data_IF_132800547824
#
_entry.id   IF_132800547824
#
_cell.length_a   1.000
_cell.length_b   1.000
_cell.length_c   1.000
_cell.angle_alpha   90.00
_cell.angle_beta   90.00
_cell.angle_gamma   90.00
#
_symmetry.space_group_name_H-M   'P 1'
#
loop_
_entity.id
_entity.type
_entity.pdbx_description
1 polymer ?
#
# COMPACT_ATOMS: atom_id res chain seq x y z
N UNK A 1 -20.79 4.34 26.08
CA UNK A 1 -21.42 3.36 25.03
C UNK A 1 -19.85 3.39 24.35
N UNK A 2 -19.36 2.27 24.15
CA UNK A 2 -18.37 1.74 23.29
C UNK A 2 -18.37 2.07 21.76
N UNK A 3 -17.60 2.93 21.08
CA UNK A 3 -17.68 3.25 19.37
C UNK A 3 -17.64 1.96 18.79
N UNK A 4 -19.01 1.13 18.49
CA UNK A 4 -19.27 -0.13 17.47
C UNK A 4 -18.81 0.02 16.40
N UNK A 5 -17.73 1.04 15.54
CA UNK A 5 -16.75 1.35 14.75
C UNK A 5 -15.97 -0.10 14.42
N UNK A 6 -16.02 -0.09 13.16
CA UNK A 6 -14.68 -1.46 12.52
C UNK A 6 -13.89 -0.01 12.19
N UNK A 7 -12.87 0.10 12.86
CA UNK A 7 -11.41 0.62 12.02
C UNK A 7 -10.66 0.03 11.63
N UNK A 8 -10.14 0.02 10.49
CA UNK A 8 -9.58 -0.11 9.78
C UNK A 8 -8.30 0.59 9.37
N UNK A 9 -6.91 0.19 9.38
CA UNK A 9 -5.67 0.68 9.10
C UNK A 9 -5.23 0.24 7.96
N UNK A 10 -5.25 1.53 6.78
CA UNK A 10 -5.10 1.26 5.79
C UNK A 10 -3.63 1.75 5.03
N UNK A 11 -2.52 1.33 4.59
CA UNK A 11 -0.99 2.31 4.48
C UNK A 11 -0.75 2.55 2.97
N UNK A 12 -0.01 2.86 3.11
CA UNK A 12 1.04 2.84 1.48
C UNK A 12 1.80 1.51 1.11
N UNK A 13 2.34 2.07 0.20
CA UNK A 13 3.45 0.89 -0.81
C UNK A 13 4.53 0.14 -0.04
N UNK A 14 4.48 -1.12 0.96
CA UNK A 14 5.67 -1.72 1.04
C UNK A 14 7.16 -2.24 0.87
N UNK A 15 8.07 -1.43 0.03
CA UNK A 15 9.09 -1.98 -0.69
C UNK A 15 10.32 -1.61 0.18
N UNK A 16 10.62 -3.59 0.33
CA UNK A 16 11.76 -3.39 0.90
C UNK A 16 13.01 -4.42 0.37
N UNK A 17 12.92 -4.52 -1.20
CA UNK A 17 13.98 -5.38 -2.09
C UNK A 17 14.65 -4.33 -2.81
N UNK A 18 15.53 -2.97 -1.86
CA UNK A 18 16.45 -2.88 -2.68
C UNK A 18 17.40 -2.44 -0.95
N UNK A 19 17.81 -1.02 -1.22
CA UNK A 19 18.48 -0.47 -0.09
C UNK A 19 17.78 -0.96 1.56
N UNK A 20 15.97 -1.13 1.81
CA UNK A 20 15.89 -1.67 2.95
C UNK A 20 16.37 -3.36 3.00
N UNK A 21 16.31 -3.98 2.02
CA UNK A 21 17.13 -5.54 2.23
C UNK A 21 18.54 -5.63 2.58
N UNK A 22 19.18 -4.89 1.63
CA UNK A 22 20.51 -4.26 2.20
C UNK A 22 21.10 -3.97 3.88
N UNK A 23 20.15 -3.44 4.30
CA UNK A 23 20.63 -3.11 5.55
C UNK A 23 20.24 -4.30 6.55
N UNK A 24 19.21 -5.48 6.60
CA UNK A 24 18.57 -6.50 7.00
C UNK A 24 19.55 -7.56 7.41
N UNK A 25 19.54 -8.48 7.96
CA UNK A 25 20.63 -9.18 8.63
C UNK A 25 20.44 -10.51 7.21
N UNK A 26 19.37 -10.91 6.35
CA UNK A 26 19.85 -12.05 5.43
C UNK A 26 19.89 -10.89 3.93
N UNK A 27 20.85 -9.82 3.70
CA UNK A 27 20.33 -9.51 2.24
C UNK A 27 20.33 -10.46 1.22
N UNK A 28 19.75 -10.23 0.27
CA UNK A 28 19.97 -11.04 -1.52
C UNK A 28 21.42 -10.29 -2.19
N UNK A 29 21.91 -10.90 -3.01
CA UNK A 29 23.08 -10.14 -3.47
C UNK A 29 22.75 -8.99 -4.08
N UNK A 30 23.33 -7.86 -3.95
CA UNK A 30 23.31 -6.02 -4.34
C UNK A 30 22.97 -5.46 -5.66
N UNK A 31 22.87 -6.70 -6.75
CA UNK A 31 23.19 -6.60 -8.31
C UNK A 31 21.87 -6.02 -8.49
N UNK A 32 21.59 -5.22 -9.20
CA UNK A 32 20.84 -4.27 -10.16
C UNK A 32 20.84 -4.30 -11.54
N UNK A 33 19.52 -4.87 -12.15
CA UNK A 33 19.30 -4.36 -13.48
C UNK A 33 18.77 -3.13 -14.03
N UNK A 34 18.97 -2.01 -13.36
CA UNK A 34 18.73 -0.72 -13.56
C UNK A 34 19.61 -0.22 -14.32
N UNK A 35 18.90 0.86 -15.25
CA UNK A 35 20.09 1.35 -16.38
C UNK A 35 21.06 2.43 -15.40
N UNK A 36 20.63 2.64 -14.38
CA UNK A 36 20.93 4.03 -13.87
C UNK A 36 21.85 3.87 -12.23
N UNK A 37 21.05 2.84 -11.62
CA UNK A 37 21.98 2.21 -10.49
C UNK A 37 21.92 0.68 -10.52
N UNK A 38 23.40 -0.08 -10.45
CA UNK A 38 23.78 -1.43 -10.35
C UNK A 38 23.66 -1.80 -9.13
N UNK A 39 23.79 -1.04 -8.15
CA UNK A 39 24.19 -1.82 -6.67
C UNK A 39 22.96 -1.35 -5.86
N UNK A 40 22.29 -2.12 -5.09
CA UNK A 40 21.65 -1.86 -4.25
C UNK A 40 21.78 -1.01 -2.88
N UNK A 41 23.10 -1.24 -2.83
CA UNK A 41 23.48 -0.36 -1.63
C UNK A 41 24.03 0.96 -1.38
N UNK A 42 23.83 1.61 -2.81
CA UNK A 42 24.02 3.09 -3.07
C UNK A 42 22.65 3.85 -2.96
N UNK A 43 21.30 3.11 -2.66
CA UNK A 43 20.21 3.68 -2.04
C UNK A 43 20.84 4.22 -0.83
N UNK A 44 21.36 2.71 0.16
CA UNK A 44 21.73 2.89 1.58
C UNK A 44 22.77 3.91 1.44
N UNK A 45 23.71 4.25 0.53
CA UNK A 45 24.61 5.66 0.46
C UNK A 45 23.93 6.93 0.71
N UNK A 46 22.73 6.75 -0.37
CA UNK A 46 22.27 7.79 -0.59
C UNK A 46 21.29 8.42 0.82
N UNK A 47 20.89 7.76 1.41
CA UNK A 47 20.24 7.66 2.31
C UNK A 47 21.08 8.68 3.72
N UNK A 48 22.00 7.20 4.02
CA UNK A 48 22.78 8.22 4.89
C UNK A 48 23.93 9.27 4.28
N UNK A 49 24.05 9.51 3.13
CA UNK A 49 24.38 11.29 2.94
C UNK A 49 23.39 12.03 3.61
N UNK A 50 22.04 11.97 3.61
CA UNK A 50 21.29 13.11 3.94
C UNK A 50 20.70 13.14 5.27
N UNK A 51 20.38 11.90 6.08
CA UNK A 51 19.94 11.40 6.99
C UNK A 51 21.17 10.68 8.44
N UNK A 52 22.42 10.32 7.45
CA UNK A 52 23.07 10.18 8.67
C UNK A 52 23.54 8.16 8.39
N UNK A 53 24.35 7.96 8.87
CA UNK A 53 24.71 6.50 8.92
C UNK A 53 23.98 5.38 9.93
N UNK A 54 23.38 4.15 8.60
CA UNK A 54 22.61 2.80 9.02
C UNK A 54 23.48 1.68 9.80
N UNK A 55 23.25 1.23 10.68
CA UNK A 55 24.18 0.75 12.07
C UNK A 55 23.58 -0.74 11.16
N UNK A 56 24.64 -1.45 10.42
CA UNK A 56 23.70 -2.72 9.99
C UNK A 56 24.86 -3.99 10.92
N UNK A 57 23.48 -5.07 10.91
CA UNK A 57 22.66 -5.58 10.58
C UNK A 57 21.59 -4.64 11.39
N UNK A 58 20.26 -3.75 10.51
CA UNK A 58 19.32 -3.68 11.90
C UNK A 58 18.29 -4.17 11.87
N UNK A 59 17.84 -4.44 13.25
CA UNK A 59 16.20 -5.31 13.31
C UNK A 59 15.20 -5.73 12.58
N UNK A 60 14.11 -6.46 12.24
CA UNK A 60 13.40 -6.62 11.15
C UNK A 60 12.25 -5.20 11.36
N UNK A 61 12.30 -4.46 12.62
CA UNK A 61 11.42 -3.63 12.95
C UNK A 61 11.90 -2.20 12.79
N UNK A 62 12.91 -2.12 12.46
CA UNK A 62 13.75 -1.37 12.43
C UNK A 62 13.26 0.00 11.48
N UNK A 63 12.72 -0.80 9.55
CA UNK A 63 11.89 -0.03 8.66
C UNK A 63 10.92 0.49 8.91
N UNK A 64 10.10 -0.06 10.37
CA UNK A 64 8.73 0.28 10.42
C UNK A 64 9.23 1.39 11.52
N UNK A 65 10.01 1.67 12.43
CA UNK A 65 10.60 2.80 13.35
C UNK A 65 9.39 2.82 14.42
N UNK A 66 8.69 4.08 14.33
CA UNK A 66 7.24 4.39 15.49
C UNK A 66 5.84 4.34 14.88
N UNK A 67 5.98 3.69 13.24
CA UNK A 67 4.66 3.01 13.41
C UNK A 67 4.32 1.89 14.03
N UNK A 68 5.36 0.92 14.05
CA UNK A 68 4.56 -0.40 15.19
C UNK A 68 3.92 0.46 16.10
N UNK A 69 4.33 1.15 16.89
CA UNK A 69 3.65 2.00 17.97
C UNK A 69 2.23 2.56 18.08
N UNK A 70 2.32 3.38 16.83
CA UNK A 70 1.21 4.02 16.47
C UNK A 70 0.32 3.38 15.93
N UNK A 71 0.38 2.01 15.03
CA UNK A 71 -0.34 0.88 14.48
C UNK A 71 -1.25 0.47 16.10
N UNK A 72 -0.33 0.66 17.25
CA UNK A 72 -0.42 -0.61 18.44
C UNK A 72 -1.54 0.00 19.14
N UNK A 73 -0.86 1.33 19.22
CA UNK A 73 -1.75 2.40 19.97
C UNK A 73 -3.38 2.68 19.59
N UNK A 74 -3.45 2.91 18.13
CA UNK A 74 -4.68 2.94 17.83
C UNK A 74 -6.06 1.14 17.64
N UNK A 75 -4.84 0.34 18.02
CA UNK A 75 -5.96 -0.72 18.05
C UNK A 75 -6.72 -1.71 16.93
N UNK A 76 -6.38 -1.29 15.55
CA UNK A 76 -7.28 -1.40 14.62
C UNK A 76 -8.10 -2.71 14.55
N UNK A 77 -8.69 -2.85 13.76
CA UNK A 77 -9.27 -3.77 13.95
C UNK A 77 -9.32 -4.79 12.56
N UNK A 78 -8.65 -4.22 11.72
CA UNK A 78 -8.02 -4.62 10.44
C UNK A 78 -6.89 -4.10 10.00
N UNK A 79 -5.64 -4.88 9.39
CA UNK A 79 -4.32 -4.15 8.98
C UNK A 79 -4.29 -4.06 6.98
N UNK A 80 -4.49 -3.45 6.44
CA UNK A 80 -4.40 -3.84 4.95
C UNK A 80 -3.38 -3.10 4.27
N UNK A 81 -2.21 -3.70 3.83
CA UNK A 81 -0.94 -3.11 3.39
C UNK A 81 -0.77 -3.44 1.89
N UNK A 82 -0.12 -2.69 0.58
CA UNK A 82 0.55 -3.03 -0.32
C UNK A 82 1.95 -3.51 0.27
N UNK A 83 2.12 -4.92 -0.49
CA UNK A 83 3.38 -5.58 -0.61
C UNK A 83 3.88 -5.19 -2.14
N UNK A 84 4.84 -4.26 -2.21
CA UNK A 84 5.52 -3.64 -3.30
C UNK A 84 6.39 -4.49 -3.79
N UNK A 85 7.00 -5.81 -3.62
CA UNK A 85 8.26 -5.82 -3.86
C UNK A 85 8.48 -7.75 -3.42
N UNK A 86 8.55 -7.93 -4.29
CA UNK A 86 8.85 -9.74 -5.34
C UNK A 86 10.36 -9.95 -3.43
N UNK A 87 9.27 -11.51 -3.21
CA UNK A 87 10.18 -11.79 -1.66
C UNK A 87 10.71 -13.29 -2.33
N UNK A 88 12.08 -13.19 -2.92
CA UNK A 88 12.72 -14.57 -3.73
C UNK A 88 14.09 -14.26 -3.48
N UNK A 89 14.13 -15.63 -3.86
CA UNK A 89 15.58 -15.64 -4.19
C UNK A 89 16.11 -16.11 -5.34
N UNK A 90 15.16 -16.02 -6.60
CA UNK A 90 15.32 -16.01 -7.90
C UNK A 90 16.40 -15.22 -8.83
N UNK A 91 16.90 -15.28 -9.72
CA UNK A 91 17.07 -14.55 -10.67
C UNK A 91 16.46 -14.52 -12.21
N UNK A 92 15.63 -14.84 -11.84
CA UNK A 92 14.62 -14.39 -13.29
C UNK A 92 13.88 -13.21 -13.72
N UNK A 93 14.88 -12.24 -13.68
CA UNK A 93 14.64 -11.24 -13.41
C UNK A 93 14.01 -10.54 -15.13
N UNK A 94 13.06 -9.32 -15.05
CA UNK A 94 12.26 -8.97 -15.95
C UNK A 94 12.68 -8.10 -16.56
N UNK A 95 13.20 -8.20 -17.28
CA UNK A 95 13.73 -7.78 -18.84
C UNK A 95 13.16 -6.56 -19.36
N UNK A 96 13.59 -5.65 -19.41
CA UNK A 96 13.15 -4.35 -19.81
C UNK A 96 12.37 -3.37 -18.82
N UNK A 97 12.58 -3.91 -17.40
CA UNK A 97 12.49 -3.21 -16.13
C UNK A 97 13.03 -2.10 -15.80
N UNK A 98 12.36 -1.02 -15.63
CA UNK A 98 13.21 0.20 -15.58
C UNK A 98 14.17 -0.09 -13.52
N UNK A 99 13.32 -0.57 -12.69
CA UNK A 99 13.79 -0.30 -11.35
C UNK A 99 13.74 -1.97 -10.91
N UNK A 100 14.12 -3.14 -10.00
CA UNK A 100 13.56 -4.02 -9.90
C UNK A 100 13.74 -4.47 -8.23
N UNK A 101 12.41 -4.62 -7.56
CA UNK A 101 12.92 -5.17 -5.85
C UNK A 101 12.80 -6.74 -5.82
N UNK A 102 14.00 -7.05 -5.06
CA UNK A 102 13.71 -8.30 -4.86
C UNK A 102 14.24 -8.31 -3.18
N UNK A 103 13.34 -8.38 -1.96
CA UNK A 103 13.86 -8.89 -0.70
C UNK A 103 14.10 -10.34 -0.60
N UNK A 104 15.06 -10.64 0.26
CA UNK A 104 15.45 -11.82 0.37
C UNK A 104 13.93 -12.59 1.28
N UNK A 105 14.05 -14.02 1.40
CA UNK A 105 12.70 -14.39 1.59
C UNK A 105 13.49 -14.87 3.35
N UNK A 106 14.73 -14.72 3.80
CA UNK A 106 15.14 -15.02 5.03
C UNK A 106 14.74 -13.51 5.63
N UNK A 107 14.38 -12.51 5.40
CA UNK A 107 13.86 -10.91 5.74
C UNK A 107 12.52 -10.96 6.27
N UNK A 108 11.99 -12.00 5.89
CA UNK A 108 10.59 -12.41 6.26
C UNK A 108 9.68 -11.83 7.43
N UNK A 109 10.75 -11.50 8.26
CA UNK A 109 10.38 -10.78 9.92
C UNK A 109 9.63 -9.36 9.54
N UNK A 110 10.42 -8.64 8.48
CA UNK A 110 10.33 -7.66 8.59
C UNK A 110 8.89 -6.98 8.14
N UNK A 111 8.13 -8.34 7.62
CA UNK A 111 6.22 -8.11 7.13
C UNK A 111 5.93 -8.61 8.14
N UNK A 112 6.32 -9.72 9.09
CA UNK A 112 5.33 -9.98 10.26
C UNK A 112 5.10 -8.65 11.10
N UNK A 113 6.57 -8.05 11.01
CA UNK A 113 6.65 -6.82 12.38
C UNK A 113 5.26 -6.17 12.56
N UNK A 114 4.69 -5.67 11.01
CA UNK A 114 3.81 -5.12 10.70
C UNK A 114 2.41 -5.62 11.15
N UNK A 115 2.49 -6.94 11.43
CA UNK A 115 0.96 -7.67 12.10
C UNK A 115 0.17 -7.31 11.01
N UNK A 116 0.05 -6.90 9.66
CA UNK A 116 -0.94 -6.92 8.46
C UNK A 116 -1.63 -8.25 8.23
N UNK A 117 -3.23 -7.90 8.17
CA UNK A 117 -3.64 -8.81 8.11
C UNK A 117 -4.17 -9.41 6.78
N UNK A 118 -4.11 -8.52 5.90
CA UNK A 118 -4.25 -8.61 4.57
C UNK A 118 -3.01 -7.78 3.55
N UNK A 119 -2.32 -8.61 2.77
CA UNK A 119 -1.21 -7.74 1.67
C UNK A 119 -2.18 -7.64 0.52
N UNK A 120 -1.87 -6.87 -0.20
CA UNK A 120 -2.18 -6.48 -1.22
C UNK A 120 -1.48 -6.73 -2.50
N UNK A 121 -1.07 -7.39 -3.31
CA UNK A 121 0.13 -7.99 -4.11
C UNK A 121 0.08 -7.41 -5.76
N UNK A 122 -0.91 -7.18 -6.10
CA UNK A 122 -1.91 -6.28 -8.08
C UNK A 122 -0.89 -5.07 -7.98
N UNK A 123 0.46 -5.66 -8.06
CA UNK A 123 1.43 -3.95 -8.40
C UNK A 123 2.37 -4.58 -9.51
N UNK A 124 2.84 -3.40 -9.89
CA UNK A 124 3.97 -3.31 -10.68
C UNK A 124 5.02 -3.92 -10.04
N UNK A 125 5.82 -4.60 -9.43
CA UNK A 125 6.78 -4.82 -9.03
C UNK A 125 6.93 -6.67 -8.50
N UNK A 126 5.55 -7.08 -7.87
CA UNK A 126 5.91 -8.43 -7.95
C UNK A 126 6.02 -9.25 -8.78
N UNK A 127 6.09 -9.04 -9.78
CA UNK A 127 7.28 -10.09 -10.80
C UNK A 127 8.58 -9.03 -11.09
N UNK A 128 8.73 -8.98 -10.63
CA UNK A 128 10.43 -8.00 -11.39
C UNK A 128 11.46 -9.23 -11.23
N UNK A 129 11.11 -10.32 -10.55
CA UNK A 129 11.69 -11.41 -10.76
C UNK A 129 10.99 -12.95 -11.34
N UNK A 130 10.32 -12.61 -12.19
CA UNK A 130 9.74 -13.30 -13.43
C UNK A 130 8.18 -14.03 -12.54
N UNK A 131 8.07 -15.10 -13.46
CA UNK A 131 7.54 -16.15 -12.85
C UNK A 131 7.37 -17.33 -11.68
N UNK A 132 8.98 -17.36 -11.83
CA UNK A 132 9.79 -18.65 -10.92
C UNK A 132 9.44 -17.65 -9.67
N UNK A 133 9.99 -16.25 -9.45
CA UNK A 133 9.87 -14.78 -8.44
C UNK A 133 8.58 -14.52 -7.83
N UNK A 134 7.27 -15.09 -8.53
CA UNK A 134 6.04 -14.59 -8.34
C UNK A 134 5.77 -16.13 -7.27
N UNK A 135 6.47 -16.89 -7.95
CA UNK A 135 5.89 -18.22 -7.47
C UNK A 135 6.48 -18.33 -6.31
N UNK A 136 8.01 -18.47 -6.19
CA UNK A 136 8.61 -18.44 -4.90
C UNK A 136 7.97 -16.99 -3.61
N UNK A 137 7.40 -15.64 -4.49
CA UNK A 137 6.77 -15.10 -3.29
C UNK A 137 5.70 -15.68 -2.86
N UNK A 138 4.48 -16.16 -3.82
CA UNK A 138 3.57 -16.85 -3.41
C UNK A 138 3.77 -18.09 -2.28
N UNK A 139 4.54 -18.87 -2.41
CA UNK A 139 4.89 -19.82 -1.52
C UNK A 139 5.58 -19.52 0.04
N UNK A 140 6.03 -18.41 0.14
CA UNK A 140 7.08 -17.94 0.99
C UNK A 140 6.19 -17.13 1.93
N UNK A 141 5.25 -16.29 1.55
CA UNK A 141 3.91 -15.83 2.12
C UNK A 141 2.88 -16.61 2.30
N UNK A 142 2.87 -18.03 1.91
CA UNK A 142 1.81 -18.36 2.38
C UNK A 142 2.39 -19.53 3.72
N UNK A 143 3.47 -19.87 3.65
CA UNK A 143 4.67 -20.29 4.39
C UNK A 143 4.50 -19.84 5.71
N UNK A 144 4.46 -18.73 5.56
CA UNK A 144 4.23 -17.64 6.85
C UNK A 144 3.05 -17.67 7.31
N UNK A 145 1.87 -17.99 6.64
CA UNK A 145 0.71 -17.33 6.94
C UNK A 145 -0.04 -15.96 6.46
N UNK A 146 0.62 -15.32 6.07
CA UNK A 146 0.23 -13.77 5.54
C UNK A 146 -0.78 -14.57 4.66
N UNK A 147 -1.97 -13.75 4.45
CA UNK A 147 -2.97 -13.62 3.64
C UNK A 147 -3.17 -12.49 2.90
N UNK A 148 -3.09 -12.94 1.20
CA UNK A 148 -2.54 -12.25 0.23
C UNK A 148 -4.27 -11.93 -0.87
N UNK A 149 -3.97 -10.89 -1.60
CA UNK A 149 -5.04 -11.42 -3.13
C UNK A 149 -4.41 -10.16 -3.74
N UNK A 150 -4.67 -10.14 -4.68
CA UNK A 150 -4.40 -10.30 -5.87
C UNK A 150 -3.41 -10.18 -6.63
N UNK A 151 -2.63 -11.37 -6.69
CA UNK A 151 -1.82 -12.19 -7.62
C UNK A 151 -1.60 -13.64 -7.46
N UNK A 152 -1.69 -14.83 -7.96
CA UNK A 152 -1.62 -15.97 -7.98
C UNK A 152 -1.03 -16.93 -9.11
N UNK A 153 -1.05 -18.51 -8.81
CA UNK A 153 -0.70 -19.46 -9.79
C UNK A 153 -1.64 -19.42 -11.41
N UNK A 154 -3.00 -18.86 -11.14
CA UNK A 154 -3.69 -18.56 -12.17
C UNK A 154 -4.95 -17.56 -12.15
N UNK A 155 -5.79 -17.33 -12.65
CA UNK A 155 -7.04 -15.75 -12.70
C UNK A 155 -7.78 -16.27 -11.32
N UNK A 156 -8.10 -17.48 -11.24
CA UNK A 156 -8.95 -17.56 -10.05
C UNK A 156 -8.25 -17.40 -8.59
N UNK A 157 -6.96 -17.46 -8.68
CA UNK A 157 -6.31 -17.56 -7.69
C UNK A 157 -5.83 -15.83 -7.35
N UNK A 158 -5.59 -15.64 -8.60
CA UNK A 158 -5.14 -13.52 -8.29
C UNK A 158 -6.51 -12.84 -8.22
N UNK A 159 -7.44 -13.32 -8.80
CA UNK A 159 -8.76 -12.71 -8.47
C UNK A 159 -9.32 -13.00 -7.02
N UNK A 160 -9.22 -14.10 -6.36
CA UNK A 160 -9.32 -14.48 -5.09
C UNK A 160 -9.11 -13.55 -3.90
N UNK A 161 -10.58 -13.08 -3.28
CA UNK A 161 -10.33 -12.08 -2.19
C UNK A 161 -10.01 -12.70 -0.93
N UNK A 162 -9.52 -11.74 0.09
CA UNK A 162 -8.89 -12.03 0.77
C UNK A 162 -9.64 -11.83 2.25
N UNK A 163 -9.45 -12.74 2.87
CA UNK A 163 -11.04 -12.48 4.31
C UNK A 163 -10.35 -12.32 5.52
N UNK A 164 -10.24 -10.96 6.23
CA UNK A 164 -9.77 -10.63 7.31
C UNK A 164 -11.20 -10.41 8.70
N UNK A 165 -10.65 -11.38 10.00
CA UNK A 165 -11.91 -11.15 10.68
C UNK A 165 -11.62 -9.83 11.74
N UNK A 166 -12.21 -9.19 11.93
CA UNK A 166 -12.04 -8.00 13.27
C UNK A 166 -12.84 -9.07 14.74
N UNK A 167 -11.92 -8.23 15.68
CA UNK A 167 -12.10 -8.77 17.26
C UNK A 167 -12.73 -9.44 17.36
N UNK A 168 -14.28 -8.36 17.22
CA UNK A 168 -16.12 -8.73 17.36
C UNK A 168 -16.58 -9.56 16.23
N UNK A 169 -16.08 -10.21 15.39
CA UNK A 169 -16.36 -10.91 14.47
C UNK A 169 -16.86 -10.75 13.19
N UNK A 170 -16.51 -9.38 13.13
CA UNK A 170 -17.07 -8.74 11.29
C UNK A 170 -16.32 -9.51 10.62
N UNK A 171 -16.15 -9.69 9.53
CA UNK A 171 -15.40 -9.97 8.05
C UNK A 171 -15.07 -8.28 7.46
N UNK A 172 -13.83 -8.46 6.93
CA UNK A 172 -13.47 -7.42 5.76
C UNK A 172 -13.12 -8.10 4.50
N UNK A 173 -13.68 -8.37 3.43
CA UNK A 173 -13.37 -8.83 2.23
C UNK A 173 -12.54 -8.01 1.75
N UNK A 174 -11.49 -8.57 1.35
CA UNK A 174 -10.33 -7.55 0.54
C UNK A 174 -10.03 -8.05 -0.91
N UNK A 175 -9.85 -7.11 -2.23
CA UNK A 175 -9.79 -8.08 -3.05
C UNK A 175 -8.41 -6.43 -3.73
N UNK A 176 -6.78 -7.42 -3.67
CA UNK A 176 -6.44 -6.36 -4.79
C UNK A 176 -6.31 -6.40 -5.87
N UNK A 177 -6.40 -5.32 -7.07
CA UNK A 177 -6.44 -5.54 -8.74
C UNK A 177 -5.04 -4.13 -8.62
N UNK A 178 -4.50 -4.42 -10.14
CA UNK A 178 -4.00 -3.61 -10.20
C UNK A 178 -4.13 -2.85 -11.98
N UNK A 179 -4.06 -1.43 -12.02
CA UNK A 179 -4.29 -1.21 -13.60
C UNK A 179 -2.98 -0.92 -14.09
N UNK A 180 -3.32 -0.68 -15.68
CA UNK A 180 -2.01 -0.57 -16.72
C UNK A 180 -1.32 0.73 -16.00
N UNK A 181 -2.16 2.09 -15.71
CA UNK A 181 -1.47 3.15 -15.88
C UNK A 181 -0.86 3.52 -14.47
N UNK A 182 0.14 2.53 -13.67
CA UNK A 182 0.68 2.22 -12.79
C UNK A 182 2.13 1.53 -13.31
N UNK A 183 2.40 1.27 -14.41
CA UNK A 183 3.07 0.78 -15.30
C UNK A 183 2.93 -0.93 -14.78
N UNK A 184 2.01 -1.57 -14.82
CA UNK A 184 1.45 -3.35 -14.74
C UNK A 184 1.44 -3.14 -16.00
N UNK A 185 2.38 -4.39 -16.40
CA UNK A 185 2.32 -5.05 -18.24
C UNK A 185 0.97 -5.60 -18.42
N UNK A 186 0.28 -5.72 -19.29
CA UNK A 186 -0.94 -6.34 -20.10
C UNK A 186 0.31 -8.15 -20.02
N UNK A 187 1.16 -8.45 -20.00
CA UNK A 187 1.67 -9.82 -20.13
C UNK A 187 1.91 -10.34 -19.13
N UNK A 188 1.76 -9.45 -17.86
CA UNK A 188 1.79 -9.58 -16.15
C UNK A 188 0.00 -10.30 -15.64
N UNK A 189 -0.75 -9.94 -16.52
CA UNK A 189 -2.42 -10.63 -16.08
C UNK A 189 -2.45 -11.98 -16.01
N UNK A 190 -2.43 -12.57 -14.95
CA UNK A 190 -2.88 -13.73 -14.44
C UNK A 190 -4.14 -14.02 -15.75
N UNK A 191 -3.92 -15.41 -16.25
CA UNK A 191 -4.83 -16.40 -16.82
C UNK A 191 -5.00 -17.78 -16.19
N UNK A 192 -6.00 -18.25 -17.60
CA UNK A 192 -6.13 -19.69 -17.01
C UNK A 192 -4.97 -20.96 -17.04
N UNK A 193 -4.67 -21.33 -15.91
CA UNK A 193 -3.19 -21.80 -15.60
C UNK A 193 -1.71 -21.20 -16.30
N UNK A 194 -2.16 -19.75 -15.98
CA UNK A 194 -0.76 -18.85 -15.98
C UNK A 194 -0.59 -18.15 -14.79
N UNK A 195 -0.06 -17.87 -14.47
CA UNK A 195 0.89 -16.68 -13.30
C UNK A 195 0.68 -15.38 -13.51
N UNK A 196 -0.11 -14.70 -12.47
CA UNK A 196 0.34 -13.26 -12.91
C UNK A 196 -0.66 -12.31 -12.08
N UNK A 197 -0.86 -11.46 -12.08
CA UNK A 197 -1.86 -10.39 -11.32
C UNK A 197 -3.06 -10.08 -11.77
N UNK A 198 -4.03 -9.52 -11.06
CA UNK A 198 -4.82 -9.62 -11.11
C UNK A 198 -5.13 -7.85 -11.89
N UNK A 199 -5.23 -7.69 -12.75
CA UNK A 199 -5.26 -6.67 -14.15
C UNK A 199 -6.68 -6.40 -14.28
N UNK A 200 -6.42 -5.58 -14.08
CA UNK A 200 -8.07 -4.50 -14.76
C UNK A 200 -7.83 -4.40 -15.97
N UNK A 201 -8.66 -5.02 -17.15
CA UNK A 201 -8.97 -4.75 -18.82
C UNK A 201 -9.15 -3.20 -19.03
N UNK A 202 -10.13 -2.63 -18.21
CA UNK A 202 -9.82 -1.12 -18.37
C UNK A 202 -10.60 -0.66 -17.21
N UNK A 203 -10.47 0.57 -16.79
CA UNK A 203 -11.67 1.34 -15.91
C UNK A 203 -12.98 1.75 -15.61
N UNK A 204 -13.58 0.88 -16.56
CA UNK A 204 -15.21 1.22 -16.94
C UNK A 204 -16.33 0.26 -15.95
N UNK A 205 -17.60 1.03 -16.03
CA UNK A 205 -18.39 0.38 -14.84
C UNK A 205 -18.86 -0.86 -15.14
N UNK A 206 -18.67 -1.32 -16.04
CA UNK A 206 -18.42 -3.12 -16.32
C UNK A 206 -16.96 -3.81 -15.39
N UNK A 207 -15.87 -3.45 -15.09
CA UNK A 207 -15.03 -4.21 -14.79
C UNK A 207 -15.34 -3.97 -13.10
N UNK A 208 -15.85 -2.21 -12.73
CA UNK A 208 -16.15 -2.01 -11.45
C UNK A 208 -16.96 -3.25 -10.66
N UNK A 209 -18.18 -3.48 -11.64
CA UNK A 209 -18.77 -4.69 -10.97
C UNK A 209 -18.78 -6.20 -11.26
N UNK A 210 -17.78 -6.27 -11.98
CA UNK A 210 -16.82 -7.57 -12.04
C UNK A 210 -15.81 -7.69 -10.79
N UNK A 211 -15.54 -6.52 -10.14
CA UNK A 211 -14.41 -6.52 -9.23
C UNK A 211 -15.56 -6.84 -8.28
N UNK A 212 -16.60 -6.10 -7.76
CA UNK A 212 -17.36 -5.77 -6.73
C UNK A 212 -18.25 -7.57 -6.77
N UNK A 213 -18.39 -7.68 -7.67
CA UNK A 213 -18.87 -9.34 -8.11
C UNK A 213 -18.15 -10.61 -7.06
N UNK A 214 -16.81 -10.19 -7.52
CA UNK A 214 -15.54 -11.14 -6.85
C UNK A 214 -15.79 -11.15 -5.31
N UNK A 215 -15.70 -10.07 -5.05
CA UNK A 215 -15.67 -9.44 -3.46
C UNK A 215 -17.14 -9.70 -3.00
N UNK A 216 -18.24 -10.14 -3.29
CA UNK A 216 -19.71 -10.72 -2.88
C UNK A 216 -19.22 -12.26 -2.75
N UNK A 217 -19.15 -12.94 -4.01
CA UNK A 217 -18.57 -14.23 -4.24
C UNK A 217 -17.80 -14.89 -3.52
N UNK A 218 -16.32 -14.08 -2.84
CA UNK A 218 -15.64 -14.18 -1.95
C UNK A 218 -16.01 -14.09 -0.48
N UNK A 219 -17.11 -13.31 -0.21
CA UNK A 219 -18.07 -12.87 1.06
C UNK A 219 -19.12 -13.36 1.46
N UNK A 220 -19.94 -12.62 2.32
CA UNK A 220 -21.55 -12.96 2.60
C UNK A 220 -21.86 -11.85 2.79
N UNK A 221 -23.46 -12.14 3.20
CA UNK A 221 -24.15 -10.88 3.24
C UNK A 221 -23.78 -10.17 4.68
N UNK A 222 -23.59 -8.90 4.98
CA UNK A 222 -23.19 -7.97 5.77
C UNK A 222 -21.26 -8.38 6.03
N UNK A 223 -20.49 -8.38 4.74
CA UNK A 223 -18.97 -8.23 5.10
C UNK A 223 -18.99 -7.17 4.76
N UNK A 224 -17.93 -6.37 4.93
CA UNK A 224 -17.65 -4.81 4.85
C UNK A 224 -16.42 -5.58 3.45
N UNK A 225 -15.98 -4.30 2.63
CA UNK A 225 -15.77 -4.61 1.09
C UNK A 225 -15.04 -3.71 0.90
N UNK A 226 -13.22 -4.09 0.43
CA UNK A 226 -12.72 -3.15 0.22
C UNK A 226 -11.64 -3.89 -1.14
N UNK A 227 -11.28 -2.78 -1.91
CA UNK A 227 -10.77 -2.59 -3.19
C UNK A 227 -9.91 -2.29 -3.19
N UNK A 228 -8.45 -3.13 -2.91
CA UNK A 228 -6.95 -1.82 -2.97
C UNK A 228 -6.86 -2.09 -4.67
N UNK A 229 -6.04 -0.73 -4.98
CA UNK A 229 -6.34 -0.62 -6.39
C UNK A 229 -4.91 0.41 -7.04
N UNK A 230 -3.93 -0.42 -7.42
CA UNK A 230 -2.56 -0.03 -7.63
C UNK A 230 -2.84 0.93 -9.16
N UNK A 231 -2.76 1.96 -8.88
CA UNK A 231 -3.11 2.95 -9.74
C UNK A 231 -2.40 4.29 -10.41
N UNK A 232 -2.41 4.77 -11.51
CA UNK A 232 -2.03 6.28 -11.94
C UNK A 232 -0.72 6.76 -12.74
N UNK A 233 -0.23 7.95 -12.13
CA UNK A 233 1.11 8.40 -12.10
C UNK A 233 1.64 8.36 -10.53
N UNK A 234 3.29 8.21 -10.22
CA UNK A 234 3.89 8.08 -9.26
C UNK A 234 3.69 9.48 -8.78
N UNK A 235 3.72 10.51 -9.04
CA UNK A 235 3.96 11.83 -8.90
C UNK A 235 2.70 12.85 -9.39
N UNK A 236 2.05 13.35 -8.32
CA UNK A 236 1.16 14.56 -8.76
C UNK A 236 0.36 14.15 -8.05
N UNK A 237 -0.59 15.62 -7.76
CA UNK A 237 -2.15 15.46 -6.80
C UNK A 237 -3.20 15.52 -7.98
N UNK A 238 -3.06 15.77 -9.34
CA UNK A 238 -4.49 15.69 -9.73
C UNK A 238 -5.15 14.06 -9.63
N UNK A 239 -6.15 14.16 -9.28
CA UNK A 239 -6.83 12.83 -9.59
C UNK A 239 -7.49 12.61 -10.79
N UNK A 240 -7.30 11.66 -12.07
CA UNK A 240 -7.86 11.40 -13.25
C UNK A 240 -9.28 11.24 -13.16
N UNK A 241 -10.03 11.78 -14.00
CA UNK A 241 -11.20 11.84 -14.35
C UNK A 241 -11.42 10.04 -14.76
N UNK A 242 -10.90 9.69 -14.89
CA UNK A 242 -11.04 8.10 -15.58
C UNK A 242 -11.24 7.08 -14.25
N UNK A 243 -10.23 7.36 -13.25
CA UNK A 243 -9.48 6.97 -11.68
C UNK A 243 -11.26 7.72 -11.29
N UNK A 244 -11.80 8.70 -10.80
CA UNK A 244 -12.41 9.28 -9.88
C UNK A 244 -14.15 8.16 -10.57
N UNK A 245 -13.99 8.47 -11.77
CA UNK A 245 -15.63 7.53 -12.59
C UNK A 245 -15.21 5.98 -12.15
N UNK A 246 -14.33 5.54 -11.57
CA UNK A 246 -13.65 4.25 -11.84
C UNK A 246 -14.08 3.93 -10.13
N UNK A 247 -13.86 4.76 -9.47
CA UNK A 247 -13.86 4.45 -7.66
C UNK A 247 -15.19 4.74 -7.57
N UNK A 248 -16.21 5.69 -8.20
CA UNK A 248 -17.60 5.95 -8.03
C UNK A 248 -18.52 4.89 -8.43
N UNK A 249 -17.73 3.92 -9.77
CA UNK A 249 -18.43 2.93 -10.16
C UNK A 249 -18.32 1.81 -9.35
N UNK A 250 -17.30 1.56 -8.35
CA UNK A 250 -16.80 0.56 -7.34
C UNK A 250 -17.66 0.77 -6.20
N UNK A 251 -17.96 1.93 -5.65
CA UNK A 251 -18.91 2.49 -4.55
C UNK A 251 -20.37 1.75 -4.96
N UNK A 252 -20.60 2.39 -6.38
CA UNK A 252 -22.09 2.50 -6.39
C UNK A 252 -22.55 0.71 -6.91
N UNK A 253 -21.17 -0.06 -6.92
CA UNK A 253 -21.23 -1.23 -7.32
C UNK A 253 -21.18 -1.87 -5.88
N UNK A 254 -20.86 -1.61 -4.40
CA UNK A 254 -21.23 -2.00 -3.26
C UNK A 254 -20.00 -2.75 -2.67
N UNK A 255 -19.16 -1.36 -2.72
CA UNK A 255 -17.60 -1.20 -2.33
C UNK A 255 -17.85 -0.35 -1.50
N UNK A 256 -16.81 -0.40 -0.08
CA UNK A 256 -17.20 0.29 0.89
C UNK A 256 -15.53 1.38 0.86
N UNK A 257 -15.05 0.81 0.45
CA UNK A 257 -13.32 1.72 0.54
C UNK A 257 -12.91 1.13 -0.34
N UNK A 258 -12.25 2.20 -1.04
CA UNK A 258 -11.58 2.00 -2.41
C UNK A 258 -10.16 2.58 -1.82
N UNK A 259 -8.87 1.79 -1.35
CA UNK A 259 -7.57 2.00 -0.95
C UNK A 259 -6.50 2.10 -2.03
N UNK A 260 -6.51 3.06 -2.43
CA UNK A 260 -5.45 3.59 -4.17
C UNK A 260 -4.00 3.75 -2.82
N UNK A 261 -3.33 2.89 -3.90
CA UNK A 261 -1.73 3.31 -4.11
C UNK A 261 -0.89 3.32 -5.35
N UNK A 262 0.67 3.42 -5.97
CA UNK A 262 1.08 3.45 -6.57
C UNK A 262 1.79 4.70 -6.40
N UNK A 263 1.09 5.58 -5.87
CA UNK A 263 1.60 7.12 -5.37
C UNK A 263 2.28 7.58 -4.70
N UNK A 264 3.77 7.50 -5.07
CA UNK A 264 4.75 8.19 -4.03
C UNK A 264 5.17 8.90 -3.08
N UNK A 265 3.64 9.49 -3.17
CA UNK A 265 3.03 10.43 -2.05
C UNK A 265 1.73 10.17 -1.74
N UNK A 266 1.26 11.01 -0.72
CA UNK A 266 -0.33 10.75 -0.30
C UNK A 266 -1.10 11.90 -1.34
N UNK A 267 -2.40 11.16 -1.90
CA UNK A 267 -2.77 12.49 -2.69
C UNK A 267 -4.47 12.52 -1.72
N UNK A 268 -5.26 13.31 -2.17
CA UNK A 268 -6.19 13.68 -1.75
C UNK A 268 -7.61 12.72 -1.89
N UNK A 269 -8.28 12.60 -0.49
CA UNK A 269 -9.20 11.96 -0.23
C UNK A 269 -10.34 11.95 -1.14
N UNK A 270 -11.50 11.64 -1.52
CA UNK A 270 -12.82 11.85 -1.17
C UNK A 270 -13.73 10.92 -0.73
N UNK A 271 -14.78 11.18 -0.30
CA UNK A 271 -16.34 10.85 0.26
C UNK A 271 -17.20 10.55 -0.94
N UNK A 272 -17.54 9.69 -1.01
CA UNK A 272 -18.64 9.69 -2.17
C UNK A 272 -19.66 8.42 -1.64
N UNK A 273 -21.11 8.75 -1.87
CA UNK A 273 -22.66 7.96 -1.14
C UNK A 273 -22.22 7.34 0.60
N UNK A 274 -21.07 8.19 1.13
CA UNK A 274 -21.14 7.90 2.36
C UNK A 274 -19.77 7.00 2.25
N UNK A 275 -18.80 6.32 1.47
CA UNK A 275 -17.85 5.48 1.17
C UNK A 275 -16.64 5.88 1.18
N UNK A 276 -15.42 5.49 1.69
CA UNK A 276 -14.40 6.67 1.52
C UNK A 276 -13.25 6.44 0.38
N UNK A 277 -12.89 6.71 -0.38
CA UNK A 277 -11.99 7.07 -1.47
C UNK A 277 -10.45 6.96 -1.63
N UNK A 278 -9.74 6.70 -1.24
CA UNK A 278 -8.33 7.17 -0.94
C UNK A 278 -7.34 6.82 -2.55
N UNK A 279 -7.19 8.29 -2.99
CA UNK A 279 -6.92 7.78 -4.59
C UNK A 279 -5.36 7.26 -4.43
N UNK A 280 -4.37 7.49 -3.75
CA UNK A 280 -3.13 7.22 -3.17
C UNK A 280 -3.10 7.24 -2.00
N UNK A 281 -2.51 5.99 -1.27
CA UNK A 281 -1.76 6.24 0.42
C UNK A 281 -0.01 6.52 0.30
N UNK A 282 0.21 6.49 -0.60
CA UNK A 282 1.67 7.01 -0.65
C UNK A 282 2.26 6.18 -0.70
N UNK A 283 3.90 6.14 -0.75
CA UNK A 283 4.56 4.87 0.19
C UNK A 283 4.74 5.07 1.46
N UNK A 284 4.72 3.89 2.07
CA UNK A 284 4.88 3.57 3.47
C UNK A 284 6.55 3.42 4.16
N UNK A 285 6.92 2.63 3.18
CA UNK A 285 8.37 1.48 3.66
C UNK A 285 8.80 2.15 2.58
N UNK A 286 10.18 2.72 2.31
CA UNK A 286 10.69 2.33 1.11
C UNK A 286 12.88 2.98 1.52
N UNK A 287 13.16 3.18 0.64
CA UNK A 287 14.38 3.73 0.23
C UNK A 287 14.75 4.84 -0.57
N UNK A 288 14.07 5.91 -0.83
CA UNK A 288 13.96 6.48 -1.76
C UNK A 288 14.88 8.29 -1.08
N UNK A 289 15.56 7.95 0.21
CA UNK A 289 15.56 8.69 0.72
C UNK A 289 17.24 9.39 0.19
N UNK A 290 17.58 10.65 -0.51
CA UNK A 290 18.68 11.08 -1.08
C UNK A 290 18.29 10.89 -2.42
N UNK A 291 17.07 10.67 -3.01
CA UNK A 291 16.81 10.18 -4.85
C UNK A 291 16.53 12.04 -4.87
N UNK A 292 16.58 12.43 -5.71
CA UNK A 292 16.63 13.84 -6.26
C UNK A 292 15.30 13.94 -7.15
N UNK A 293 14.90 15.28 -7.63
CA UNK A 293 14.02 15.70 -8.86
C UNK A 293 12.61 15.15 -8.48
N UNK A 294 11.88 15.38 -7.02
CA UNK A 294 10.79 15.36 -6.58
C UNK A 294 10.64 15.97 -5.41
N UNK A 295 11.09 16.70 -4.79
CA UNK A 295 11.41 17.54 -3.58
C UNK A 295 10.06 17.98 -3.38
N UNK A 296 8.98 18.68 -4.28
CA UNK A 296 8.00 19.43 -4.07
C UNK A 296 6.82 18.65 -3.83
N UNK A 297 6.94 17.34 -3.39
CA UNK A 297 5.89 16.21 -3.56
C UNK A 297 6.53 15.47 -2.03
N UNK A 298 7.53 16.19 -1.56
CA UNK A 298 8.36 15.45 -0.04
C UNK A 298 7.79 14.13 0.45
N UNK A 299 8.34 13.03 -0.18
CA UNK A 299 7.95 11.82 -0.42
C UNK A 299 8.48 10.75 0.79
N UNK A 300 9.71 12.04 1.20
CA UNK A 300 9.93 11.48 2.77
C UNK A 300 8.69 11.63 3.55
N UNK A 301 8.04 12.32 3.71
CA UNK A 301 6.43 12.64 4.52
C UNK A 301 5.32 11.40 4.40
N UNK A 302 5.20 10.04 5.09
CA UNK A 302 4.46 9.11 4.71
C UNK A 302 3.16 9.09 5.37
N UNK A 303 2.00 8.47 5.62
CA UNK A 303 0.99 8.46 6.68
C UNK A 303 0.60 7.29 6.94
N UNK A 304 -0.08 6.57 7.73
CA UNK A 304 -0.76 5.61 8.11
C UNK A 304 -2.31 6.37 8.10
N UNK A 305 -3.25 5.42 7.60
CA UNK A 305 -4.58 6.04 7.91
C UNK A 305 -5.57 5.03 8.38
N UNK A 306 -6.23 5.54 9.19
CA UNK A 306 -6.73 5.40 10.08
C UNK A 306 -8.83 5.07 9.42
N UNK A 307 -9.08 4.83 9.21
CA UNK A 307 -10.64 4.57 8.46
C UNK A 307 -11.99 3.65 9.52
N UNK A 308 -12.61 4.80 10.12
CA UNK A 308 -13.47 4.39 10.81
C UNK A 308 -14.47 4.20 10.32
N UNK A 309 -15.40 2.69 10.14
CA UNK A 309 -16.79 2.82 9.59
C UNK A 309 -17.55 2.31 10.30
N UNK A 310 -18.90 2.00 9.96
CA UNK A 310 -20.17 1.66 10.39
C UNK A 310 -19.97 0.03 9.81
N UNK A 311 -19.96 -0.68 10.90
CA UNK A 311 -19.81 -2.10 10.50
C UNK A 311 -21.13 -2.61 10.01
N UNK A 312 -21.94 -2.12 9.54
CA UNK A 312 -23.86 -2.66 8.92
C UNK A 312 -23.65 -2.21 7.38
N UNK A 313 -23.04 -1.05 7.02
CA UNK A 313 -23.30 -0.77 5.87
C UNK A 313 -21.89 -0.13 5.22
N UNK A 314 -20.65 -0.02 6.08
CA UNK A 314 -19.74 0.39 5.50
C UNK A 314 -19.28 2.13 4.96
N UNK A 315 -20.85 3.02 6.13
CA UNK A 315 -20.06 4.13 5.83
C UNK A 315 -19.43 4.67 7.22
N UNK A 316 -18.69 5.75 6.03
CA UNK A 316 -17.63 6.61 7.11
C UNK A 316 -17.81 7.02 8.14
N UNK A 317 -17.42 6.74 9.36
CA UNK A 317 -17.31 7.41 10.38
C UNK A 317 -16.39 8.87 10.89
N UNK A 318 -15.60 8.31 10.35
CA UNK A 318 -14.30 9.37 10.57
C UNK A 318 -12.66 8.82 9.36
N UNK A 319 -12.09 9.85 9.76
CA UNK A 319 -11.09 9.73 8.51
C UNK A 319 -9.20 10.24 9.32
N UNK A 320 -8.74 9.38 10.06
CA UNK A 320 -7.51 10.07 10.22
C UNK A 320 -6.83 9.40 9.75
N UNK A 321 -5.65 10.13 9.83
CA UNK A 321 -4.09 10.54 8.85
C UNK A 321 -2.82 10.99 10.12
N UNK A 322 -2.42 9.47 9.61
CA UNK A 322 -1.29 9.59 11.03
C UNK A 322 0.28 10.10 10.43
N UNK A 323 1.18 11.16 10.19
CA UNK A 323 2.09 11.66 9.58
C UNK A 323 3.47 11.05 10.23
N UNK A 324 4.72 10.42 9.01
CA UNK A 324 5.80 10.46 9.64
C UNK A 324 6.49 10.80 8.60
N UNK A 325 7.98 10.95 9.02
CA UNK A 325 9.29 11.26 8.06
C UNK A 325 10.48 10.07 7.91
N UNK A 326 10.23 9.41 7.05
CA UNK A 326 11.58 8.46 6.35
C UNK A 326 13.11 9.05 6.76
N UNK A 327 13.60 8.45 7.57
CA UNK A 327 14.59 8.99 7.77
C UNK A 327 15.82 7.90 7.98
N UNK A 328 17.13 7.98 7.52
CA UNK A 328 17.84 6.58 8.11
C UNK A 328 17.16 5.29 7.53
N UNK A 329 16.56 4.76 6.47
CA UNK A 329 15.50 3.76 6.14
C UNK A 329 14.80 3.33 7.50
N UNK A 330 14.39 4.10 7.53
CA UNK A 330 13.08 4.01 9.32
C UNK A 330 11.89 5.22 8.93
N UNK A 331 10.86 4.80 9.66
CA UNK A 331 9.44 6.02 10.14
C UNK A 331 10.28 6.28 11.36
N UNK A 332 10.25 7.71 11.49
CA UNK A 332 10.15 8.59 12.81
C UNK A 332 8.77 9.54 13.02
N UNK A 333 8.15 10.01 14.28
CA UNK A 333 6.63 10.71 14.10
C UNK A 333 6.97 12.02 13.14
N UNK A 334 6.18 12.28 12.43
CA UNK A 334 6.53 13.42 12.09
C UNK A 334 5.96 14.97 12.84
N UNK A 335 6.74 16.08 12.48
CA UNK A 335 6.28 17.34 13.63
C UNK A 335 5.11 17.99 13.02
N UNK A 336 4.94 19.14 13.80
CA UNK A 336 4.04 19.70 13.51
C UNK A 336 4.08 20.49 12.00
N UNK A 337 5.19 20.75 11.79
CA UNK A 337 5.18 21.46 10.52
C UNK A 337 4.87 20.39 9.17
N UNK A 338 5.66 19.49 9.11
CA UNK A 338 5.25 18.57 8.62
C UNK A 338 4.01 18.00 8.30
N UNK A 339 3.35 17.89 9.27
CA UNK A 339 1.80 17.64 9.41
C UNK A 339 0.92 18.48 8.64
N UNK A 340 1.32 20.29 8.90
CA UNK A 340 0.63 21.38 8.51
C UNK A 340 0.90 21.37 7.18
N UNK A 341 1.85 20.79 6.11
CA UNK A 341 2.47 21.23 4.99
C UNK A 341 1.55 19.87 4.28
N UNK A 342 1.20 18.63 5.06
CA UNK A 342 0.85 17.58 3.98
C UNK A 342 -1.04 17.91 3.94
N UNK A 343 -1.13 18.52 5.26
CA UNK A 343 -2.76 18.90 5.56
C UNK A 343 -2.82 20.29 4.82
N UNK A 344 -2.52 21.32 4.71
CA UNK A 344 -2.35 22.40 3.28
C UNK A 344 -2.40 21.41 2.41
N UNK A 345 -1.62 20.92 1.92
CA UNK A 345 -1.21 20.08 0.34
C UNK A 345 -2.37 19.46 0.11
N UNK A 346 -2.59 18.26 1.08
CA UNK A 346 -4.11 17.43 0.84
C UNK A 346 -5.71 18.06 0.64
N UNK A 347 -5.76 19.00 1.60
CA UNK A 347 -6.98 19.80 1.48
C UNK A 347 -6.73 20.72 0.34
N UNK A 348 -5.59 21.34 -0.60
CA UNK A 348 -5.75 22.11 -1.25
C UNK A 348 -5.92 21.33 -2.70
N UNK A 349 -5.75 19.89 -2.93
CA UNK A 349 -5.92 19.18 -3.96
C UNK A 349 -7.23 18.53 -3.88
N UNK A 350 -7.79 18.37 -2.15
CA UNK A 350 -9.01 17.91 -2.47
C UNK A 350 -10.21 18.71 -2.10
N UNK A 351 -9.90 20.13 -2.33
CA UNK A 351 -11.20 21.06 -2.79
C UNK A 351 -11.87 20.60 -3.55
N UNK A 352 -11.98 20.36 -5.16
CA UNK A 352 -12.43 19.38 -5.99
C UNK A 352 -13.69 18.66 -5.97
N UNK A 353 -12.78 17.54 -4.92
CA UNK A 353 -13.56 16.93 -4.04
C UNK A 353 -14.30 16.54 -2.58
N UNK A 354 -14.20 18.02 -2.76
CA UNK A 354 -15.25 18.61 -1.26
C UNK A 354 -14.54 18.38 0.35
N UNK A 355 -13.08 17.99 0.27
CA UNK A 355 -12.69 17.38 1.49
C UNK A 355 -11.30 18.09 1.90
N UNK A 356 -11.26 18.21 2.98
CA UNK A 356 -9.86 18.83 3.88
C UNK A 356 -9.49 18.35 5.20
N UNK A 357 -8.10 18.18 5.26
CA UNK A 357 -7.53 18.05 6.72
C UNK A 357 -7.33 18.72 7.36
N UNK A 358 -7.72 18.82 8.94
CA UNK A 358 -7.46 19.87 9.70
C UNK A 358 -6.68 19.00 10.72
N UNK A 359 -5.32 19.61 11.22
CA UNK A 359 -4.35 19.28 12.16
C UNK A 359 -4.87 19.19 13.71
N UNK A 360 -4.44 17.63 14.14
CA UNK A 360 -4.96 17.85 15.71
C UNK A 360 -3.92 17.61 16.55
N UNK A 361 -3.78 18.30 17.35
CA UNK A 361 -2.81 17.77 18.63
C UNK A 361 -3.05 17.10 19.18
N UNK A 362 -1.69 15.32 19.14
CA UNK A 362 -2.32 14.27 20.13
C UNK A 362 -0.65 14.10 20.39
N UNK A 363 -0.80 13.88 21.83
CA UNK A 363 0.10 13.17 22.92
C UNK A 363 1.60 12.48 22.11
N UNK A 364 1.03 12.12 21.25
CA UNK A 364 2.25 11.45 21.03
C UNK A 364 2.82 12.33 19.14
N UNK A 365 2.03 13.37 18.89
CA UNK A 365 2.71 14.14 17.96
C UNK A 365 1.46 14.58 16.99
N UNK A 366 1.59 15.20 15.84
CA UNK A 366 0.11 15.41 15.09
C UNK A 366 -0.44 14.37 14.25
N UNK A 367 -1.65 14.76 14.55
CA UNK A 367 -3.07 13.84 13.15
C UNK A 367 -3.15 14.85 12.57
N UNK A 368 -4.13 14.21 11.41
CA UNK A 368 -4.98 14.79 10.45
C UNK A 368 -6.17 14.52 10.52
N UNK A 369 -6.91 15.13 10.89
CA UNK A 369 -8.53 14.59 10.88
C UNK A 369 -9.64 15.22 9.53
N UNK A 370 -9.70 14.28 8.56
CA UNK A 370 -10.40 14.30 7.38
C UNK A 370 -11.54 15.14 8.07
N UNK A 371 -12.33 16.41 7.03
CA UNK A 371 -13.65 16.78 6.85
C UNK A 371 -13.70 16.40 5.38
N UNK A 372 -15.50 16.42 5.28
CA UNK A 372 -16.23 16.03 4.03
C UNK A 372 -17.33 16.68 4.14
#
# INVERSE_FOLDING_TARGET
MADDGAHLLLAGDVMTGRGIDQVLAHPVPPELHEDYVHDARTYVELAERVNGVVDRPVAPTWPWGDTLAAMDRFDPAVRVLNLETSVTTSDDWAHGKAVTYRMSPANLAVLTAARADVWALANNHVLDYGLAGLEETLDVLAAAGLATTGAGRDEEEAWRPAVAMTPNGHRVVVLSVGDSSSGVPSRWAAGAGRPGVALLPDLSGRTARRVARRLVEGGRPGDLRVVSVHWGSNWGYDVEPSHRRFAHALVEAGVHVVHGHSSHHPRPVEVHEGHVVLYGCGDLVNDYEGIGGYEAFRDEVRALHLVGLDPRDGTLLGLRLVPFVARRLRLDRAGVDDARWLADTLTRAGRPLGTALEVVDEPDGPALDLRW
#
